data_IF_914979794472
#
_entry.id   IF_914979794472
#
_cell.length_a   1.000
_cell.length_b   1.000
_cell.length_c   1.000
_cell.angle_alpha   90.00
_cell.angle_beta   90.00
_cell.angle_gamma   90.00
#
_symmetry.space_group_name_H-M   'P 1'
#
loop_
_entity.id
_entity.type
_entity.pdbx_description
1 polymer ?
#
# COMPACT_ATOMS: atom_id res chain seq x y z
N UNK A 1 -7.01 22.49 -82.84
CA UNK A 1 -6.78 23.62 -81.07
C UNK A 1 -6.34 22.71 -80.13
N UNK A 2 -5.53 22.39 -79.08
CA UNK A 2 -4.27 22.77 -79.54
C UNK A 2 -3.40 22.37 -78.32
N UNK A 3 -2.22 21.18 -78.84
CA UNK A 3 -1.26 20.53 -77.59
C UNK A 3 -1.13 21.75 -76.45
N UNK A 4 -1.21 21.50 -75.21
CA UNK A 4 -0.35 21.86 -74.28
C UNK A 4 1.19 21.54 -73.65
N UNK A 5 2.25 22.41 -74.13
CA UNK A 5 3.33 22.33 -74.04
C UNK A 5 3.81 22.47 -72.22
N UNK A 6 4.53 20.89 -71.89
CA UNK A 6 5.44 21.26 -70.76
C UNK A 6 6.03 22.18 -70.64
N UNK A 7 5.94 23.08 -69.39
CA UNK A 7 6.97 24.14 -68.88
C UNK A 7 7.81 23.30 -67.66
N UNK A 8 8.50 22.49 -67.84
CA UNK A 8 9.64 21.90 -66.53
C UNK A 8 10.44 23.77 -66.44
N UNK A 9 9.95 23.71 -64.87
CA UNK A 9 10.31 24.83 -64.00
C UNK A 9 11.19 24.10 -63.27
N UNK A 10 12.95 24.45 -63.59
CA UNK A 10 13.97 23.94 -62.88
C UNK A 10 13.58 24.58 -61.37
N UNK A 11 13.55 23.99 -60.43
CA UNK A 11 13.73 24.62 -59.31
C UNK A 11 14.67 25.19 -58.46
N UNK A 12 14.71 26.11 -58.64
CA UNK A 12 15.97 26.75 -57.87
C UNK A 12 15.69 26.49 -56.26
N UNK A 13 16.85 25.61 -55.89
CA UNK A 13 16.99 25.66 -54.22
C UNK A 13 17.38 26.80 -53.86
N UNK A 14 16.64 28.00 -52.89
CA UNK A 14 17.13 29.47 -52.78
C UNK A 14 18.15 28.82 -51.47
N UNK A 15 19.03 29.64 -51.23
CA UNK A 15 20.46 30.03 -50.89
C UNK A 15 20.27 29.40 -49.45
N UNK A 16 19.33 30.16 -48.67
CA UNK A 16 18.98 29.47 -47.61
C UNK A 16 18.54 28.30 -47.36
N UNK A 17 17.34 27.95 -48.14
CA UNK A 17 17.39 26.35 -47.90
C UNK A 17 18.45 25.57 -47.62
N UNK A 18 19.36 25.94 -48.27
CA UNK A 18 21.10 25.07 -48.18
C UNK A 18 21.29 25.61 -47.30
N UNK A 19 21.46 26.57 -46.80
CA UNK A 19 21.96 26.96 -45.08
C UNK A 19 21.34 26.39 -44.17
N UNK A 20 20.05 26.17 -44.29
CA UNK A 20 18.89 25.26 -43.16
C UNK A 20 19.62 24.08 -43.28
N UNK A 21 19.58 23.39 -44.64
CA UNK A 21 20.11 22.12 -44.54
C UNK A 21 21.00 21.50 -43.81
N UNK A 22 22.37 22.64 -44.31
CA UNK A 22 23.72 22.75 -43.70
C UNK A 22 23.92 23.01 -42.57
N UNK A 23 23.12 23.82 -41.59
CA UNK A 23 22.85 23.96 -40.38
C UNK A 23 22.24 22.87 -39.21
N UNK A 24 21.44 21.96 -40.25
CA UNK A 24 20.80 21.30 -39.70
C UNK A 24 21.34 19.67 -39.23
N UNK A 25 22.51 19.65 -40.65
CA UNK A 25 23.37 18.42 -40.60
C UNK A 25 24.76 18.60 -39.56
N UNK A 26 25.15 20.08 -39.43
CA UNK A 26 26.29 20.72 -38.44
C UNK A 26 25.42 20.07 -37.47
N UNK A 27 24.04 20.37 -36.57
CA UNK A 27 23.74 20.11 -35.86
C UNK A 27 23.70 18.57 -35.20
N UNK A 28 23.52 17.99 -36.42
CA UNK A 28 23.27 16.09 -36.57
C UNK A 28 24.68 15.62 -35.97
N UNK A 29 25.49 16.30 -36.44
CA UNK A 29 27.13 16.11 -36.74
C UNK A 29 27.61 16.21 -35.55
N UNK A 30 27.19 17.34 -34.68
CA UNK A 30 27.63 17.83 -33.15
C UNK A 30 27.55 17.11 -32.30
N UNK A 31 25.64 16.37 -32.61
CA UNK A 31 25.27 15.72 -31.64
C UNK A 31 25.50 14.28 -31.64
N UNK A 32 26.09 13.47 -32.84
CA UNK A 32 26.39 12.50 -32.99
C UNK A 32 28.03 12.71 -32.33
N UNK A 33 28.77 13.31 -32.43
CA UNK A 33 30.00 13.96 -31.64
C UNK A 33 30.11 13.53 -30.44
N UNK A 34 29.19 14.18 -30.08
CA UNK A 34 28.93 14.49 -28.29
C UNK A 34 28.21 13.30 -28.01
N UNK A 35 27.51 12.38 -28.68
CA UNK A 35 27.05 11.05 -28.07
C UNK A 35 28.17 9.77 -28.07
N UNK A 36 29.07 9.80 -29.44
CA UNK A 36 30.43 9.03 -29.04
C UNK A 36 31.51 9.72 -28.40
N UNK A 37 31.34 10.88 -28.15
CA UNK A 37 32.76 10.98 -26.69
C UNK A 37 32.36 10.94 -25.42
N UNK A 38 31.14 11.21 -24.94
CA UNK A 38 30.16 10.13 -23.64
C UNK A 38 30.45 8.76 -23.75
N UNK A 39 31.55 8.33 -22.92
CA UNK A 39 31.93 6.97 -22.37
C UNK A 39 30.53 7.40 -21.59
N UNK A 40 29.88 6.27 -21.53
CA UNK A 40 28.77 6.38 -20.46
C UNK A 40 29.58 6.06 -19.34
N UNK A 41 29.35 6.98 -17.77
CA UNK A 41 30.30 6.36 -16.71
C UNK A 41 29.43 5.31 -16.26
N UNK A 42 30.25 4.31 -16.19
CA UNK A 42 30.14 2.76 -15.54
C UNK A 42 29.75 3.37 -14.72
N UNK A 43 28.96 3.69 -13.79
CA UNK A 43 28.53 3.25 -12.03
C UNK A 43 28.22 2.38 -11.79
N UNK A 44 29.72 1.45 -12.07
CA UNK A 44 29.28 -0.05 -10.83
C UNK A 44 29.51 0.75 -10.01
N UNK A 45 27.97 1.01 -8.40
CA UNK A 45 28.19 1.34 -7.35
C UNK A 45 29.66 -0.54 -6.69
N UNK A 46 30.37 0.16 -6.40
CA UNK A 46 31.08 -0.42 -5.37
C UNK A 46 30.25 -0.33 -4.00
N UNK A 47 28.77 -0.63 -3.86
CA UNK A 47 28.30 -0.96 -2.76
C UNK A 47 28.68 -2.59 -2.45
N UNK A 48 29.26 -2.89 -1.06
CA UNK A 48 29.38 -4.21 -0.74
C UNK A 48 28.29 -4.87 -0.52
N UNK A 49 28.31 -5.49 -1.84
CA UNK A 49 27.15 -6.82 -1.79
C UNK A 49 26.86 -7.08 -0.28
N UNK A 50 26.14 -6.66 0.36
CA UNK A 50 25.10 -7.68 1.62
C UNK A 50 26.14 -9.08 1.68
N UNK A 51 26.27 -9.54 2.29
CA UNK A 51 26.55 -11.06 2.61
C UNK A 51 25.96 -11.84 2.51
N UNK A 52 24.93 -11.75 1.54
CA UNK A 52 23.80 -12.83 1.27
C UNK A 52 25.01 -14.03 1.23
N UNK A 53 24.70 -15.09 1.91
CA UNK A 53 25.27 -16.43 1.33
C UNK A 53 24.34 -17.19 0.43
N UNK A 54 25.04 -17.50 -1.10
CA UNK A 54 23.83 -17.87 -1.69
C UNK A 54 23.37 -18.99 -1.02
N UNK A 55 22.18 -19.05 -1.06
CA UNK A 55 21.35 -20.61 -0.62
C UNK A 55 22.17 -21.19 -1.04
N UNK A 56 22.10 -22.81 -0.47
CA UNK A 56 22.91 -24.15 -0.49
C UNK A 56 22.14 -24.70 -1.95
N UNK A 57 23.11 -24.89 -3.01
CA UNK A 57 22.45 -25.53 -4.26
C UNK A 57 21.57 -26.56 -4.20
N UNK A 58 20.83 -26.59 -3.12
CA UNK A 58 19.25 -27.92 -3.27
C UNK A 58 18.63 -26.97 -4.19
N UNK A 59 17.54 -28.20 -4.36
CA UNK A 59 16.49 -27.76 -5.64
C UNK A 59 15.12 -27.55 -4.74
N UNK A 60 14.57 -26.21 -4.51
CA UNK A 60 13.76 -25.33 -4.03
C UNK A 60 12.35 -25.59 -4.80
N UNK A 61 11.22 -25.69 -4.46
CA UNK A 61 9.98 -25.43 -5.16
C UNK A 61 10.34 -24.46 -6.33
N UNK A 62 11.10 -23.43 -6.12
CA UNK A 62 11.59 -22.46 -7.24
C UNK A 62 12.19 -23.29 -8.75
N UNK A 63 12.41 -24.65 -8.54
CA UNK A 63 12.96 -25.58 -9.50
C UNK A 63 12.03 -26.21 -10.11
N UNK A 64 10.30 -26.19 -9.72
CA UNK A 64 9.78 -26.67 -10.28
C UNK A 64 9.32 -26.19 -11.32
N UNK A 65 9.15 -26.85 -12.63
CA UNK A 65 8.63 -26.16 -13.76
C UNK A 65 7.19 -25.92 -13.77
N UNK A 66 6.43 -26.65 -12.56
CA UNK A 66 4.98 -26.38 -12.95
C UNK A 66 4.49 -25.37 -11.60
N UNK A 67 5.20 -24.94 -10.91
CA UNK A 67 4.99 -23.51 -10.11
C UNK A 67 4.68 -22.84 -10.72
N UNK A 68 3.76 -21.81 -10.69
CA UNK A 68 2.76 -20.63 -10.70
C UNK A 68 2.68 -19.40 -10.16
N UNK A 69 3.56 -18.41 -10.10
CA UNK A 69 2.90 -17.13 -9.46
C UNK A 69 1.43 -16.80 -9.50
N UNK A 70 0.82 -17.12 -11.16
CA UNK A 70 -0.50 -16.40 -11.59
C UNK A 70 -1.14 -17.39 -10.69
N UNK A 71 -2.89 -16.81 -10.41
CA UNK A 71 -4.06 -17.22 -10.54
C UNK A 71 -5.10 -18.23 -11.44
N UNK A 72 -3.84 -18.66 -12.32
CA UNK A 72 -4.59 -19.61 -13.54
C UNK A 72 -4.57 -21.33 -12.99
N UNK A 73 -3.82 -21.20 -12.08
CA UNK A 73 -3.87 -22.66 -11.28
C UNK A 73 -3.43 -22.65 -9.67
N UNK A 74 -4.33 -23.40 -9.09
CA UNK A 74 -4.51 -23.34 -7.36
C UNK A 74 -3.16 -23.68 -6.90
N UNK A 75 -2.35 -22.90 -5.85
CA UNK A 75 -1.00 -23.82 -5.34
C UNK A 75 -1.17 -25.08 -4.49
N UNK A 76 -0.56 -26.31 -4.52
CA UNK A 76 -1.19 -26.84 -3.28
C UNK A 76 -0.36 -27.54 -2.85
N UNK A 77 0.03 -28.22 -1.35
CA UNK A 77 1.71 -28.50 -1.00
C UNK A 77 2.93 -27.19 -0.16
N UNK A 78 1.63 -26.05 -0.30
CA UNK A 78 2.73 -24.47 0.18
C UNK A 78 2.89 -24.38 1.03
N UNK A 79 2.35 -24.90 2.97
CA UNK A 79 2.90 -25.25 3.95
C UNK A 79 4.42 -25.90 3.78
N UNK A 80 4.28 -27.38 3.37
CA UNK A 80 5.21 -28.16 3.27
C UNK A 80 6.26 -27.81 2.24
N UNK A 81 5.96 -26.64 1.14
CA UNK A 81 7.06 -26.39 0.38
C UNK A 81 8.01 -25.33 1.17
N UNK A 82 6.45 -24.56 1.87
CA UNK A 82 7.72 -22.86 2.60
C UNK A 82 8.54 -23.57 3.81
N UNK A 83 7.78 -24.82 4.25
CA UNK A 83 8.76 -25.30 5.79
C UNK A 83 9.87 -25.86 5.10
N UNK A 84 9.98 -26.50 4.05
CA UNK A 84 11.43 -26.78 3.40
C UNK A 84 12.23 -25.80 3.02
N UNK A 85 11.46 -25.08 2.25
CA UNK A 85 12.47 -23.87 1.97
C UNK A 85 13.36 -23.34 3.63
N UNK A 86 12.16 -22.82 4.71
CA UNK A 86 12.67 -22.51 5.67
C UNK A 86 13.92 -23.21 6.35
N UNK A 87 13.85 -24.32 6.20
CA UNK A 87 14.77 -25.78 6.81
C UNK A 87 16.02 -25.50 6.32
N UNK A 88 15.92 -25.21 5.11
CA UNK A 88 16.98 -25.01 4.07
C UNK A 88 17.73 -23.34 4.41
N UNK A 89 16.79 -22.66 4.94
CA UNK A 89 17.83 -21.52 4.85
C UNK A 89 17.22 -20.84 6.29
N UNK A 90 17.86 -21.18 7.37
CA UNK A 90 17.75 -21.25 9.05
C UNK A 90 17.94 -19.55 9.39
N UNK A 91 18.79 -18.89 8.37
CA UNK A 91 19.01 -17.39 8.59
C UNK A 91 18.16 -16.69 8.66
N UNK A 92 17.05 -16.81 8.03
CA UNK A 92 15.14 -16.37 7.67
C UNK A 92 14.48 -16.89 8.54
N UNK A 93 14.48 -18.20 8.78
CA UNK A 93 13.44 -18.56 9.76
C UNK A 93 13.56 -18.20 11.13
N UNK A 94 14.65 -17.16 11.98
CA UNK A 94 14.60 -16.68 12.99
C UNK A 94 13.52 -15.41 13.31
N UNK A 95 12.89 -14.92 11.80
CA UNK A 95 12.13 -13.78 11.40
C UNK A 95 10.60 -14.58 11.65
N UNK A 96 10.20 -15.19 12.38
CA UNK A 96 9.24 -16.49 12.70
C UNK A 96 7.97 -15.53 12.87
N UNK A 97 7.84 -13.92 13.24
CA UNK A 97 6.27 -13.15 12.66
C UNK A 97 7.03 -12.22 11.94
N UNK A 98 7.76 -12.66 10.98
CA UNK A 98 8.16 -10.95 10.16
C UNK A 98 6.76 -10.75 9.49
N UNK A 99 6.41 -9.55 9.19
CA UNK A 99 5.58 -8.69 8.48
C UNK A 99 5.87 -7.90 7.40
N UNK A 100 5.03 -8.15 5.90
CA UNK A 100 5.54 -7.26 4.81
C UNK A 100 4.11 -6.44 4.50
N UNK A 101 4.57 -5.44 4.73
CA UNK A 101 3.32 -4.49 4.45
C UNK A 101 3.37 -4.08 2.15
N UNK A 102 2.04 -4.45 1.94
CA UNK A 102 1.63 -4.19 0.45
C UNK A 102 0.95 -3.35 0.18
N UNK A 103 1.41 -2.29 0.01
CA UNK A 103 0.64 -1.01 -1.16
C UNK A 103 0.49 -0.84 -2.80
N UNK A 104 0.03 -0.52 -3.22
CA UNK A 104 -0.33 0.09 -4.48
C UNK A 104 -0.86 0.74 -5.11
N UNK A 105 -0.37 1.72 -6.49
CA UNK A 105 -1.55 2.33 -6.94
C UNK A 105 -1.62 1.95 -8.39
N UNK A 106 -2.73 2.54 -9.17
CA UNK A 106 -1.94 2.41 -11.05
C UNK A 106 -0.90 2.48 -11.62
N UNK A 107 -0.76 2.04 -12.58
CA UNK A 107 0.94 2.62 -13.20
C UNK A 107 0.78 3.78 -13.90
N UNK A 108 -0.43 4.43 -14.02
CA UNK A 108 -0.32 5.83 -14.89
C UNK A 108 -0.23 7.13 -14.08
N UNK A 109 -0.55 8.09 -14.63
CA UNK A 109 -0.31 9.45 -13.78
C UNK A 109 -1.69 9.82 -13.21
N UNK A 110 -1.84 10.10 -11.90
CA UNK A 110 -3.40 10.52 -11.42
C UNK A 110 -4.37 11.48 -12.28
N UNK A 111 -5.37 11.32 -12.58
CA UNK A 111 -6.37 12.23 -13.12
C UNK A 111 -6.65 13.18 -12.28
N UNK A 112 -6.35 13.58 -11.10
CA UNK A 112 -6.38 14.95 -10.42
C UNK A 112 -4.46 15.24 -10.14
N UNK A 113 -4.48 16.32 -10.56
CA UNK A 113 -3.05 17.47 -10.51
C UNK A 113 -2.13 16.95 -9.18
N UNK A 114 -3.29 16.83 -7.83
CA UNK A 114 -2.29 16.36 -7.10
C UNK A 114 -2.11 15.17 -6.56
N UNK A 115 -3.25 14.48 -7.25
CA UNK A 115 -3.22 12.66 -6.61
C UNK A 115 -1.70 12.32 -6.96
N UNK A 116 -1.24 12.21 -7.84
CA UNK A 116 0.33 11.49 -7.52
C UNK A 116 1.47 12.20 -6.84
N UNK A 117 1.10 13.43 -5.95
CA UNK A 117 1.74 14.00 -4.60
C UNK A 117 1.21 13.46 -3.16
N UNK A 118 -0.31 13.01 -3.23
CA UNK A 118 -0.68 12.73 -1.99
C UNK A 118 -0.50 11.21 -2.57
N UNK A 119 -0.04 10.56 -3.37
CA UNK A 119 0.65 8.80 -3.53
C UNK A 119 1.57 8.67 -2.96
N UNK A 120 2.78 9.70 -3.18
CA UNK A 120 4.11 9.94 -2.69
C UNK A 120 3.96 10.00 -1.23
N UNK A 121 3.15 11.03 -0.77
CA UNK A 121 3.14 11.16 1.12
C UNK A 121 2.61 10.03 1.61
N UNK A 122 1.15 9.49 1.16
CA UNK A 122 1.00 8.10 1.46
C UNK A 122 2.02 6.93 2.18
N UNK A 123 2.79 6.97 0.70
CA UNK A 123 3.87 6.04 0.31
C UNK A 123 4.46 6.36 1.53
N UNK A 124 5.66 7.63 1.50
CA UNK A 124 6.48 7.71 2.62
C UNK A 124 5.62 7.66 4.31
N UNK A 125 4.73 7.64 4.42
CA UNK A 125 3.84 7.01 5.40
C UNK A 125 4.54 6.04 5.91
N UNK A 126 3.89 5.07 5.42
CA UNK A 126 3.86 3.62 5.36
C UNK A 126 4.87 3.34 5.29
N UNK A 127 6.58 3.78 4.30
CA UNK A 127 7.83 3.40 4.77
C UNK A 127 8.50 4.17 5.92
N UNK A 128 7.74 5.16 6.64
CA UNK A 128 8.51 5.55 7.74
C UNK A 128 7.55 4.10 8.88
N UNK A 129 6.51 4.39 9.07
CA UNK A 129 6.38 3.30 9.99
C UNK A 129 6.88 1.43 9.93
N UNK A 130 7.21 1.15 8.80
CA UNK A 130 7.71 -0.20 8.58
C UNK A 130 9.16 -0.10 8.87
N UNK A 131 10.29 1.08 8.44
CA UNK A 131 11.14 1.35 9.17
C UNK A 131 11.38 1.34 10.44
N UNK A 132 10.08 1.99 11.44
CA UNK A 132 10.23 2.05 12.52
C UNK A 132 10.48 0.64 13.26
N UNK A 133 9.07 0.07 12.36
CA UNK A 133 8.76 -1.35 13.53
C UNK A 133 9.35 -2.55 12.47
N UNK A 134 10.39 -2.11 11.78
CA UNK A 134 11.69 -3.32 10.81
C UNK A 134 10.56 -4.38 10.13
N UNK A 135 9.47 -3.65 9.75
CA UNK A 135 8.71 -4.29 8.46
C UNK A 135 9.59 -4.22 7.21
N UNK A 136 9.06 -5.01 6.35
CA UNK A 136 9.52 -5.00 4.68
C UNK A 136 8.36 -4.13 4.19
N UNK A 137 8.39 -3.85 3.09
CA UNK A 137 7.54 -2.94 2.38
C UNK A 137 7.58 -3.34 0.68
N UNK A 138 6.79 -3.72 -0.14
CA UNK A 138 6.26 -3.60 -1.20
C UNK A 138 5.41 -2.84 -1.85
N UNK A 139 5.78 -1.98 -2.91
CA UNK A 139 5.04 -1.03 -3.84
C UNK A 139 4.56 -1.61 -4.78
N UNK A 140 3.65 -2.36 -4.84
CA UNK A 140 2.54 -2.54 -6.80
C UNK A 140 2.52 -1.57 -7.61
N UNK A 141 3.19 -1.07 -8.77
CA UNK A 141 2.42 -0.23 -9.77
C UNK A 141 1.77 -0.65 -11.13
N UNK A 142 1.79 -2.35 -10.82
CA UNK A 142 1.89 -3.21 -12.23
C UNK A 142 0.28 -4.04 -11.71
N UNK A 143 -0.33 -4.51 -13.32
CA UNK A 143 -0.98 -5.18 -12.82
C UNK A 143 -0.95 -6.67 -13.39
N UNK A 144 -0.60 -7.62 -12.20
CA UNK A 144 0.32 -8.86 -12.63
C UNK A 144 -1.25 -10.06 -13.41
N UNK A 145 -2.42 -9.17 -12.94
CA UNK A 145 -3.52 -10.22 -13.84
C UNK A 145 -4.19 -9.31 -14.83
N UNK A 146 -4.52 -9.20 -16.06
CA UNK A 146 -4.73 -7.91 -16.92
C UNK A 146 -6.57 -8.00 -16.63
N UNK A 147 -7.12 -9.05 -15.94
CA UNK A 147 -8.87 -9.20 -15.99
C UNK A 147 -8.85 -8.50 -14.28
N UNK A 148 -7.62 -9.10 -13.43
CA UNK A 148 -8.12 -8.02 -12.12
C UNK A 148 -7.69 -6.64 -12.46
N UNK A 149 -8.19 -5.58 -12.42
CA UNK A 149 -8.11 -4.51 -11.68
C UNK A 149 -8.74 -3.93 -10.57
N UNK A 150 -8.54 -2.65 -10.61
CA UNK A 150 -8.70 -1.69 -9.83
C UNK A 150 -8.87 -2.56 -8.21
N UNK A 151 -9.93 -2.13 -7.52
CA UNK A 151 -9.78 -2.92 -6.22
C UNK A 151 -9.81 -4.74 -5.97
N UNK A 152 -9.55 -5.32 -7.25
CA UNK A 152 -9.31 -6.87 -7.75
C UNK A 152 -7.66 -7.23 -7.48
N UNK A 153 -7.19 -5.82 -7.69
CA UNK A 153 -5.66 -6.07 -8.11
C UNK A 153 -4.70 -6.57 -7.23
N UNK A 154 -5.42 -6.49 -5.89
CA UNK A 154 -4.70 -6.92 -4.40
C UNK A 154 -4.75 -8.56 -4.76
N UNK A 155 -5.80 -9.17 -4.94
CA UNK A 155 -5.35 -10.81 -4.78
C UNK A 155 -4.32 -11.17 -5.48
N UNK A 156 -4.07 -10.53 -6.69
CA UNK A 156 -2.95 -11.23 -7.44
C UNK A 156 -1.50 -11.14 -6.84
N UNK A 157 -1.56 -10.03 -6.22
CA UNK A 157 0.35 -9.27 -5.57
C UNK A 157 0.24 -10.05 -4.53
N UNK A 158 -1.28 -9.83 -3.86
CA UNK A 158 -1.04 -10.98 -2.41
C UNK A 158 -0.70 -12.74 -2.38
N UNK A 159 -0.91 -13.48 -3.43
CA UNK A 159 -0.40 -14.45 -3.92
C UNK A 159 1.10 -14.43 -4.47
N UNK A 160 1.72 -13.60 -5.31
CA UNK A 160 2.50 -13.76 -5.99
C UNK A 160 4.10 -13.24 -4.74
N UNK A 161 3.68 -12.03 -3.86
CA UNK A 161 4.03 -11.95 -2.50
C UNK A 161 4.21 -12.68 -1.15
N UNK A 162 3.35 -13.93 -1.55
CA UNK A 162 3.66 -15.19 -0.38
C UNK A 162 4.49 -16.44 -0.78
N UNK A 163 4.49 -16.59 -2.55
CA UNK A 163 5.09 -17.10 -2.96
C UNK A 163 6.80 -16.19 -3.20
N UNK A 164 7.09 -15.16 -3.41
CA UNK A 164 8.43 -14.66 -3.71
C UNK A 164 8.91 -14.50 -1.83
N UNK A 165 8.53 -14.71 -1.04
CA UNK A 165 8.83 -14.07 0.49
C UNK A 165 8.09 -15.43 1.29
N UNK A 166 8.30 -16.79 1.27
CA UNK A 166 8.08 -17.62 2.22
C UNK A 166 9.06 -17.42 3.74
N UNK A 167 9.52 -16.85 3.59
CA UNK A 167 10.03 -16.30 4.78
C UNK A 167 9.02 -15.32 5.54
N UNK A 168 8.12 -14.52 4.68
CA UNK A 168 7.17 -13.69 5.44
C UNK A 168 5.88 -14.72 6.29
N UNK A 169 5.68 -14.23 7.56
CA UNK A 169 4.23 -14.96 8.32
C UNK A 169 3.30 -14.21 7.92
N UNK A 170 2.99 -12.94 7.77
CA UNK A 170 2.13 -12.12 8.19
C UNK A 170 2.06 -11.09 6.52
N UNK A 171 1.03 -10.96 5.38
CA UNK A 171 1.42 -9.95 4.64
C UNK A 171 0.46 -9.34 4.98
N UNK A 172 0.39 -8.08 5.22
CA UNK A 172 -0.45 -6.63 5.29
C UNK A 172 -0.79 -5.90 4.44
N UNK A 173 -1.71 -6.47 3.43
CA UNK A 173 -2.57 -5.30 2.16
C UNK A 173 -3.13 -4.14 3.18
N UNK A 174 -2.40 -3.14 2.34
CA UNK A 174 -2.85 -1.82 3.41
C UNK A 174 -3.50 -0.90 1.58
N UNK A 175 -4.28 -0.21 1.35
CA UNK A 175 -4.83 0.46 -0.23
C UNK A 175 -3.98 1.66 0.30
N UNK A 176 -3.87 2.77 -1.57
CA UNK A 176 -2.96 3.56 -1.65
C UNK A 176 -3.08 4.60 -0.49
N UNK A 177 -4.96 5.12 -0.18
CA UNK A 177 -5.46 6.21 0.62
C UNK A 177 -5.87 5.83 2.23
N UNK A 178 -5.21 4.55 2.08
CA UNK A 178 -4.52 4.48 4.30
C UNK A 178 -3.52 4.64 4.92
N UNK A 179 -3.24 5.39 5.75
CA UNK A 179 -2.03 5.74 6.50
C UNK A 179 -2.20 5.24 7.80
N UNK A 180 -0.80 4.93 8.49
CA UNK A 180 -1.16 4.92 9.82
C UNK A 180 -0.79 6.19 10.92
N UNK A 181 -1.76 6.30 11.66
CA UNK A 181 -1.69 7.62 12.12
C UNK A 181 -1.34 7.55 13.77
N UNK A 182 -0.98 6.33 13.80
CA UNK A 182 -0.33 5.69 15.76
C UNK A 182 0.90 5.20 15.01
N UNK A 183 1.78 5.91 14.42
CA UNK A 183 3.26 5.57 14.63
C UNK A 183 4.42 4.34 15.47
N UNK A 184 3.48 4.32 16.60
CA UNK A 184 4.00 3.82 17.71
C UNK A 184 3.23 2.20 18.39
N UNK A 185 2.18 2.12 17.49
CA UNK A 185 1.33 0.94 17.79
C UNK A 185 2.16 -0.33 17.15
N UNK A 186 2.01 -1.10 18.03
CA UNK A 186 2.53 -2.34 17.14
C UNK A 186 1.23 -3.39 17.03
N UNK A 187 0.79 -4.50 15.97
CA UNK A 187 0.39 -5.00 15.69
C UNK A 187 0.47 -6.66 16.62
N UNK A 188 -0.75 -6.43 17.21
CA UNK A 188 -0.77 -7.80 18.14
C UNK A 188 -0.94 -9.43 17.47
N UNK A 189 0.26 -9.36 16.91
CA UNK A 189 0.01 -10.26 16.15
C UNK A 189 -0.33 -11.94 16.87
N UNK A 190 0.18 -12.52 18.02
CA UNK A 190 0.04 -13.21 19.28
C UNK A 190 -1.60 -13.48 19.32
N UNK A 191 -2.58 -12.31 19.27
CA UNK A 191 -4.28 -12.59 19.36
C UNK A 191 -4.18 -13.14 18.09
N UNK A 192 -3.57 -13.30 16.69
CA UNK A 192 -4.35 -13.62 15.89
C UNK A 192 -3.59 -15.61 15.61
N UNK A 193 -3.41 -15.85 16.32
CA UNK A 193 -2.14 -17.16 15.92
C UNK A 193 -2.77 -18.32 15.67
N UNK A 194 -4.27 -18.52 15.93
CA UNK A 194 -5.08 -19.21 15.22
C UNK A 194 -5.77 -18.42 14.08
N UNK A 195 -5.95 -17.59 13.51
CA UNK A 195 -6.39 -17.32 12.62
C UNK A 195 -5.10 -16.60 11.16
N UNK A 196 -5.60 -16.38 9.89
CA UNK A 196 -5.53 -16.78 8.97
C UNK A 196 -5.69 -15.31 8.05
N UNK A 197 -6.45 -14.76 8.61
CA UNK A 197 -7.11 -13.50 7.81
C UNK A 197 -7.65 -12.60 9.07
N UNK A 198 -7.08 -10.98 9.54
CA UNK A 198 -7.78 -9.95 10.01
C UNK A 198 -8.25 -8.94 9.04
N UNK A 199 -9.32 -8.59 9.24
CA UNK A 199 -9.99 -8.17 8.80
C UNK A 199 -10.38 -7.01 9.70
N UNK A 200 -10.88 -5.39 10.23
CA UNK A 200 -11.38 -4.49 10.68
C UNK A 200 -12.81 -4.64 10.60
N UNK A 201 -14.02 -4.75 11.39
CA UNK A 201 -15.07 -4.78 10.95
C UNK A 201 -16.36 -4.90 12.10
N UNK A 202 -17.54 -4.98 11.86
CA UNK A 202 -18.45 -4.74 13.23
C UNK A 202 -19.22 -5.97 13.58
N UNK A 203 -19.33 -6.74 14.16
CA UNK A 203 -20.11 -8.42 14.07
C UNK A 203 -22.10 -7.83 13.53
N UNK A 204 -22.17 -6.81 14.44
CA UNK A 204 -23.57 -6.51 14.60
C UNK A 204 -23.90 -6.43 13.18
N UNK A 205 -22.80 -5.41 12.22
CA UNK A 205 -23.32 -5.17 10.71
C UNK A 205 -23.24 -6.22 9.50
N UNK A 206 -22.24 -6.79 10.65
CA UNK A 206 -21.98 -8.22 9.65
C UNK A 206 -23.32 -9.09 9.68
N UNK A 207 -24.04 -9.41 10.84
CA UNK A 207 -24.75 -11.35 11.03
C UNK A 207 -26.09 -10.88 11.39
N UNK A 208 -26.16 -9.51 11.45
CA UNK A 208 -27.31 -9.14 11.96
C UNK A 208 -27.94 -7.94 10.56
N UNK A 209 -27.05 -6.94 10.40
CA UNK A 209 -27.60 -5.67 9.08
C UNK A 209 -27.33 -6.38 8.13
N UNK A 210 -26.85 -7.08 7.75
CA UNK A 210 -25.65 -7.28 6.36
C UNK A 210 -25.20 -6.36 5.49
N UNK A 211 -24.41 -5.56 6.52
CA UNK A 211 -24.38 -4.27 5.51
C UNK A 211 -22.68 -4.60 4.92
N UNK A 212 -22.54 -4.26 3.63
CA UNK A 212 -21.57 -4.22 2.59
C UNK A 212 -20.21 -3.44 3.27
N UNK A 213 -20.63 -2.42 4.30
CA UNK A 213 -19.56 -1.68 4.96
C UNK A 213 -19.26 -2.53 5.66
N UNK A 214 -19.76 -3.24 6.69
CA UNK A 214 -19.27 -4.01 7.94
C UNK A 214 -18.11 -4.43 8.63
N UNK A 215 -17.32 -4.71 7.34
CA UNK A 215 -15.90 -4.91 7.26
C UNK A 215 -15.40 -3.81 6.12
N UNK A 216 -13.85 -4.03 6.35
CA UNK A 216 -13.02 -3.01 5.50
C UNK A 216 -11.52 -3.92 4.69
N UNK A 217 -11.71 -3.85 3.78
CA UNK A 217 -10.36 -4.89 2.86
C UNK A 217 -9.52 -3.90 2.23
N UNK A 218 -9.30 -2.30 3.02
CA UNK A 218 -8.58 -1.64 2.86
C UNK A 218 -7.17 -1.84 3.68
N UNK A 219 -7.26 -2.63 4.96
CA UNK A 219 -6.29 -3.14 5.32
C UNK A 219 -6.59 -4.73 5.91
N UNK A 220 -6.17 -5.37 5.49
CA UNK A 220 -6.06 -7.12 6.02
C UNK A 220 -4.68 -7.41 5.83
N UNK A 221 -4.46 -8.22 7.31
CA UNK A 221 -3.31 -9.16 7.47
C UNK A 221 -3.84 -10.36 6.78
N UNK A 222 -2.94 -11.24 6.29
CA UNK A 222 -3.29 -12.61 5.70
C UNK A 222 -1.54 -13.52 5.89
N UNK A 223 -1.99 -14.61 6.42
CA UNK A 223 -1.04 -15.30 7.02
C UNK A 223 -0.31 -16.08 5.62
N UNK A 224 0.90 -16.22 5.83
CA UNK A 224 1.50 -16.94 4.51
C UNK A 224 1.53 -18.59 4.40
N UNK A 225 0.24 -18.99 4.31
CA UNK A 225 -0.23 -20.42 4.67
C UNK A 225 -0.72 -20.82 3.40
N UNK A 226 -0.94 -22.38 3.31
CA UNK A 226 -2.16 -23.30 2.30
C UNK A 226 -3.32 -22.74 2.20
N UNK A 227 -3.84 -22.48 3.25
CA UNK A 227 -5.19 -21.98 3.80
C UNK A 227 -5.20 -20.60 3.28
N UNK A 228 -4.30 -19.64 2.86
CA UNK A 228 -4.32 -18.21 2.23
C UNK A 228 -4.39 -18.23 0.67
N UNK A 229 -3.61 -18.97 0.71
CA UNK A 229 -3.47 -19.30 -0.97
C UNK A 229 -5.14 -20.19 -1.77
N UNK A 230 -5.53 -21.39 -0.79
CA UNK A 230 -7.10 -21.73 -1.28
C UNK A 230 -7.36 -20.13 -1.05
N UNK A 231 -8.29 -19.68 0.06
CA UNK A 231 -9.29 -18.42 0.32
C UNK A 231 -8.79 -17.55 -0.89
N UNK A 232 -7.36 -17.15 -1.33
CA UNK A 232 -7.40 -16.10 -2.70
C UNK A 232 -8.09 -16.27 -3.69
N UNK A 233 -8.05 -17.78 -4.07
CA UNK A 233 -8.51 -18.79 -5.28
C UNK A 233 -10.40 -18.66 -4.89
N UNK A 234 -10.52 -18.68 -3.92
CA UNK A 234 -11.97 -18.91 -3.57
C UNK A 234 -12.46 -17.16 -3.68
N UNK A 235 -11.60 -16.33 -3.05
CA UNK A 235 -12.17 -15.13 -3.14
C UNK A 235 -11.90 -14.27 -4.09
N UNK A 236 -10.88 -14.61 -5.55
CA UNK A 236 -10.79 -14.45 -6.99
C UNK A 236 -12.06 -14.94 -7.81
N UNK A 237 -12.76 -16.30 -7.05
CA UNK A 237 -14.00 -16.68 -7.99
C UNK A 237 -14.81 -15.66 -7.83
N UNK A 238 -14.82 -14.66 -7.20
CA UNK A 238 -16.17 -13.60 -7.20
C UNK A 238 -15.58 -12.57 -7.84
N UNK A 239 -14.62 -12.22 -8.66
CA UNK A 239 -14.05 -11.11 -9.00
C UNK A 239 -13.95 -11.08 -11.29
N UNK A 240 -13.84 -10.26 -11.33
CA UNK A 240 -13.62 -10.30 -12.79
C UNK A 240 -12.85 -11.28 -13.86
N UNK A 241 -12.32 -12.08 -13.29
CA UNK A 241 -11.83 -13.51 -14.21
C UNK A 241 -12.93 -14.71 -13.85
N UNK A 242 -14.06 -14.67 -12.91
CA UNK A 242 -15.01 -15.17 -13.19
C UNK A 242 -16.39 -15.09 -13.96
N UNK A 243 -16.42 -16.49 -14.76
CA UNK A 243 -17.46 -16.11 -15.71
C UNK A 243 -18.74 -15.66 -15.35
N UNK A 244 -19.30 -15.87 -13.96
CA UNK A 244 -19.74 -15.94 -13.35
C UNK A 244 -20.05 -14.17 -12.53
N UNK A 245 -19.58 -13.31 -12.89
CA UNK A 245 -18.92 -12.35 -11.94
C UNK A 245 -19.85 -11.28 -12.28
N UNK A 246 -21.04 -11.51 -13.46
CA UNK A 246 -22.12 -10.07 -13.07
C UNK A 246 -22.98 -11.07 -12.51
N UNK A 247 -22.92 -12.19 -12.29
CA UNK A 247 -24.11 -12.96 -11.02
C UNK A 247 -23.58 -12.77 -9.56
N UNK A 248 -22.22 -13.10 -9.82
CA UNK A 248 -21.85 -12.34 -8.01
C UNK A 248 -22.51 -11.04 -7.99
N UNK A 249 -22.68 -9.95 -8.55
CA UNK A 249 -22.54 -8.69 -8.62
C UNK A 249 -24.19 -8.49 -8.07
N UNK A 250 -25.16 -9.78 -8.50
CA UNK A 250 -26.33 -9.90 -8.03
C UNK A 250 -26.63 -10.30 -6.92
N UNK A 251 -26.13 -11.64 -6.67
CA UNK A 251 -25.70 -12.20 -5.56
C UNK A 251 -25.61 -11.42 -4.32
N UNK A 252 -24.35 -10.39 -4.41
CA UNK A 252 -24.47 -9.75 -3.00
C UNK A 252 -25.24 -8.47 -3.09
N UNK A 253 -25.61 -7.96 -4.06
CA UNK A 253 -26.76 -6.72 -3.98
C UNK A 253 -27.73 -7.63 -3.42
N UNK A 254 -28.92 -8.68 -3.49
CA UNK A 254 -29.15 -9.52 -2.75
C UNK A 254 -29.40 -9.97 -1.74
N UNK A 255 -27.93 -10.30 -1.27
CA UNK A 255 -27.42 -10.43 0.18
C UNK A 255 -27.17 -9.58 1.11
N UNK A 256 -26.22 -8.44 0.23
CA UNK A 256 -26.01 -7.45 1.58
C UNK A 256 -27.12 -6.09 1.52
N UNK A 257 -27.90 -5.90 2.52
CA UNK A 257 -28.65 -4.76 2.81
C UNK A 257 -28.74 -3.64 1.81
N UNK A 258 -27.22 -3.25 2.08
CA UNK A 258 -27.27 -1.27 1.65
C UNK A 258 -26.55 -1.02 0.55
N UNK A 259 -26.31 -2.52 -0.12
CA UNK A 259 -25.19 -2.39 -0.90
C UNK A 259 -25.64 -2.30 -2.21
N UNK A 260 -25.32 -1.27 -2.59
CA UNK A 260 -26.03 0.06 -4.47
C UNK A 260 -24.94 -0.58 -5.13
N UNK A 261 -24.36 -0.71 -5.24
CA UNK A 261 -23.08 -0.92 -6.37
C UNK A 261 -23.54 -2.44 -7.11
N UNK A 262 -23.54 -2.04 -8.74
CA UNK A 262 -24.24 -3.08 -9.25
C UNK A 262 -22.92 -4.66 -9.51
N UNK A 263 -21.61 -4.07 -9.45
CA UNK A 263 -20.74 -4.73 -9.64
C UNK A 263 -20.65 -5.90 -8.32
N UNK A 264 -19.57 -7.04 -8.74
CA UNK A 264 -18.96 -7.43 -7.65
C UNK A 264 -17.58 -6.66 -6.88
N UNK A 265 -17.54 -6.93 -6.17
CA UNK A 265 -16.19 -6.13 -5.26
C UNK A 265 -15.54 -6.82 -4.12
N UNK A 266 -14.21 -7.15 -3.90
CA UNK A 266 -13.47 -8.11 -3.19
C UNK A 266 -13.87 -7.57 -1.46
N UNK A 267 -14.60 -6.76 -1.21
CA UNK A 267 -15.08 -6.01 0.25
C UNK A 267 -16.60 -6.82 0.72
N UNK A 268 -17.39 -6.76 -0.41
CA UNK A 268 -19.05 -6.98 -0.65
C UNK A 268 -18.38 -8.82 -0.29
N UNK A 269 -17.55 -9.49 -1.34
CA UNK A 269 -17.46 -10.74 -1.55
C UNK A 269 -17.13 -11.60 -0.24
N UNK A 270 -15.83 -10.61 0.69
CA UNK A 270 -15.30 -11.20 1.73
C UNK A 270 -16.79 -11.09 3.24
N UNK A 271 -17.40 -9.88 2.94
CA UNK A 271 -18.78 -10.01 3.80
C UNK A 271 -19.62 -11.54 3.85
N UNK A 272 -19.64 -11.17 2.14
CA UNK A 272 -20.69 -12.97 1.80
C UNK A 272 -19.86 -14.17 2.23
N UNK A 273 -18.56 -14.28 2.00
CA UNK A 273 -17.82 -15.39 2.74
C UNK A 273 -18.28 -15.65 4.54
N UNK A 274 -18.02 -14.45 5.43
CA UNK A 274 -18.73 -14.74 6.62
C UNK A 274 -20.02 -14.91 7.13
N UNK A 275 -20.94 -14.74 5.81
CA UNK A 275 -22.02 -14.94 5.92
C UNK A 275 -22.43 -16.22 5.64
N UNK A 276 -22.11 -16.60 4.50
CA UNK A 276 -22.28 -17.61 3.38
C UNK A 276 -21.63 -18.83 3.23
N UNK A 277 -20.47 -18.32 3.65
CA UNK A 277 -18.87 -19.26 3.25
C UNK A 277 -19.01 -20.38 4.44
N UNK A 278 -18.08 -21.37 3.57
CA UNK A 278 -18.27 -22.68 4.77
C UNK A 278 -17.57 -22.64 6.15
N UNK A 279 -17.61 -22.80 6.67
CA UNK A 279 -16.87 -23.16 8.17
C UNK A 279 -15.17 -23.46 7.91
N UNK A 280 -14.60 -23.85 7.48
CA UNK A 280 -13.17 -23.43 6.87
C UNK A 280 -12.48 -22.83 7.06
N UNK A 281 -13.22 -21.90 5.90
CA UNK A 281 -13.05 -19.74 5.85
C UNK A 281 -13.65 -19.26 7.19
N UNK A 282 -14.54 -19.18 7.95
CA UNK A 282 -15.06 -19.02 8.48
C UNK A 282 -14.09 -18.79 9.89
N UNK A 283 -13.92 -19.89 10.11
CA UNK A 283 -13.79 -19.98 11.83
C UNK A 283 -11.94 -19.49 11.14
N UNK A 284 -11.39 -19.15 10.54
CA UNK A 284 -10.22 -18.92 10.51
C UNK A 284 -10.01 -17.03 9.66
N UNK A 285 -11.29 -16.65 9.52
CA UNK A 285 -10.87 -15.34 9.46
C UNK A 285 -11.45 -14.18 11.16
N UNK A 286 -10.77 -13.58 11.64
CA UNK A 286 -10.71 -12.90 12.77
C UNK A 286 -11.41 -11.39 12.17
N UNK A 287 -12.41 -11.18 12.75
CA UNK A 287 -12.98 -9.22 12.35
C UNK A 287 -12.46 -8.95 13.72
N UNK A 288 -11.59 -7.98 13.28
CA UNK A 288 -10.91 -7.08 14.66
C UNK A 288 -11.68 -5.67 15.12
N UNK A 289 -12.24 -5.39 15.89
CA UNK A 289 -12.84 -4.23 16.41
C UNK A 289 -12.51 -3.65 17.75
N UNK A 290 -11.37 -4.04 18.25
CA UNK A 290 -10.44 -3.17 19.65
C UNK A 290 -9.74 -1.84 19.27
N UNK A 291 -9.42 -2.04 18.13
CA UNK A 291 -8.50 -1.28 17.64
C UNK A 291 -8.97 -0.68 15.80
N UNK A 292 -8.31 0.66 15.57
CA UNK A 292 -8.64 0.80 14.41
C UNK A 292 -8.11 0.35 13.34
N UNK A 293 -7.88 -0.99 13.01
CA UNK A 293 -7.26 -1.21 12.19
C UNK A 293 -7.31 -0.99 10.67
N UNK A 294 -8.52 -0.49 10.27
CA UNK A 294 -9.25 0.41 9.63
C UNK A 294 -9.79 1.67 10.66
N UNK A 295 -9.92 2.94 9.90
CA UNK A 295 -10.49 3.87 11.01
C UNK A 295 -11.01 4.50 9.76
N UNK A 296 -12.46 4.94 9.84
CA UNK A 296 -13.13 5.75 8.77
C UNK A 296 -12.63 7.26 9.28
N UNK A 297 -12.15 7.92 8.04
CA UNK A 297 -11.53 9.08 8.20
C UNK A 297 -12.07 10.34 9.04
N UNK A 298 -13.69 10.55 8.37
CA UNK A 298 -14.57 11.19 8.84
C UNK A 298 -14.79 11.13 10.61
N UNK A 299 -14.83 10.30 11.18
CA UNK A 299 -14.58 9.90 12.86
C UNK A 299 -13.37 10.42 13.09
N UNK A 300 -12.18 10.91 12.45
CA UNK A 300 -10.96 10.62 12.57
C UNK A 300 -10.36 12.27 12.81
N UNK A 301 -10.37 12.75 11.85
CA UNK A 301 -9.74 13.78 11.38
C UNK A 301 -9.81 15.11 12.22
N UNK A 302 -10.88 15.28 12.43
CA UNK A 302 -11.81 16.27 13.13
C UNK A 302 -11.40 16.28 14.61
N UNK A 303 -10.51 15.12 15.33
CA UNK A 303 -10.36 14.95 16.32
C UNK A 303 -8.92 14.94 16.87
N UNK A 304 -8.38 15.23 15.26
CA UNK A 304 -6.43 14.97 15.32
C UNK A 304 -5.74 16.32 16.61
N UNK A 305 -6.57 17.50 16.47
CA UNK A 305 -6.02 18.66 17.37
C UNK A 305 -6.22 18.04 19.23
N UNK A 306 -7.31 17.58 18.91
CA UNK A 306 -7.49 17.06 20.65
C UNK A 306 -6.50 15.52 20.96
N UNK A 307 -6.38 14.79 19.67
CA UNK A 307 -5.35 14.18 20.09
C UNK A 307 -3.90 14.37 19.93
N UNK A 308 -3.80 15.01 19.22
CA UNK A 308 -2.44 15.59 19.65
C UNK A 308 -1.89 16.07 20.85
N UNK A 309 -3.23 17.42 21.31
CA UNK A 309 -3.00 18.25 22.57
C UNK A 309 -2.86 16.99 23.57
N UNK A 310 -3.33 16.29 24.34
CA UNK A 310 -3.54 15.30 25.56
C UNK A 310 -2.50 14.12 25.25
N UNK A 311 -1.92 13.93 24.22
CA UNK A 311 -0.36 13.39 24.15
C UNK A 311 0.55 14.49 24.46
N UNK A 312 0.54 15.46 24.11
CA UNK A 312 1.70 16.26 24.99
C UNK A 312 1.59 16.67 26.30
N UNK A 313 0.30 16.96 26.69
CA UNK A 313 -0.09 17.02 27.64
C UNK A 313 0.11 15.38 29.23
N UNK A 314 0.32 14.00 28.42
CA UNK A 314 0.91 12.96 29.06
C UNK A 314 2.42 13.13 29.08
N UNK A 315 2.86 13.59 27.89
CA UNK A 315 4.48 13.79 27.82
C UNK A 315 5.17 14.89 28.75
N UNK A 316 3.94 16.21 29.41
CA UNK A 316 4.46 17.27 30.39
C UNK A 316 4.87 16.16 31.61
N UNK A 317 3.67 15.11 32.08
CA UNK A 317 3.87 14.37 33.32
C UNK A 317 4.86 13.62 33.18
N UNK A 318 5.36 12.80 32.32
CA UNK A 318 6.11 11.95 32.45
C UNK A 318 7.48 12.12 31.65
N UNK A 319 8.35 12.17 32.72
CA UNK A 319 9.66 12.75 32.08
C UNK A 319 10.53 11.20 30.97
N UNK A 320 10.08 10.60 31.06
CA UNK A 320 10.86 9.40 30.48
C UNK A 320 9.88 9.53 28.64
N UNK A 321 8.87 10.02 28.38
CA UNK A 321 9.03 9.94 27.63
C UNK A 321 8.91 11.79 26.43
N UNK A 322 9.25 12.20 27.48
CA UNK A 322 10.01 13.64 27.10
C UNK A 322 11.30 13.17 26.25
N UNK A 323 12.29 12.21 26.74
CA UNK A 323 13.41 11.92 26.87
C UNK A 323 13.88 11.34 25.29
N UNK A 324 14.87 12.34 24.86
CA UNK A 324 15.24 11.90 23.49
C UNK A 324 16.21 10.89 23.27
N UNK A 325 15.72 9.84 21.97
CA UNK A 325 16.42 8.58 21.48
C UNK A 325 16.76 8.28 20.36
N UNK A 326 17.59 7.72 20.16
CA UNK A 326 17.97 7.33 18.13
C UNK A 326 16.69 6.63 18.33
N UNK A 327 16.14 6.19 16.89
CA UNK A 327 15.10 6.21 16.17
C UNK A 327 15.49 4.24 16.24
N UNK A 328 16.51 3.91 16.62
CA UNK A 328 16.98 2.32 16.74
C UNK A 328 16.85 1.96 17.72
N UNK A 329 16.41 2.62 19.34
CA UNK A 329 16.24 2.34 20.30
C UNK A 329 14.92 2.41 20.82
N UNK A 330 13.71 2.89 20.28
CA UNK A 330 12.50 3.02 20.50
C UNK A 330 11.84 2.59 21.30
N UNK A 331 11.85 3.10 22.31
CA UNK A 331 11.46 2.47 23.71
C UNK A 331 9.80 2.62 23.65
N UNK A 332 9.29 1.23 23.81
CA UNK A 332 7.62 1.06 24.19
C UNK A 332 6.77 2.71 24.75
N UNK A 333 6.87 3.44 24.18
CA UNK A 333 5.62 4.79 25.02
C UNK A 333 4.32 4.01 25.10
N UNK A 334 4.00 3.34 24.49
CA UNK A 334 2.66 2.90 24.52
C UNK A 334 2.27 1.88 25.49
N UNK A 335 2.96 1.93 26.52
CA UNK A 335 2.43 1.25 28.30
C UNK A 335 2.08 2.34 28.99
N UNK A 336 1.97 4.04 28.38
CA UNK A 336 1.30 4.85 29.59
C UNK A 336 -0.33 4.82 29.33
N UNK A 337 -0.54 4.86 28.11
CA UNK A 337 -2.07 5.71 27.59
C UNK A 337 -3.15 4.89 28.23
N UNK A 338 -3.66 5.18 28.96
CA UNK A 338 -5.07 4.64 29.50
C UNK A 338 -6.22 4.41 28.69
N UNK A 339 -7.08 3.22 29.13
CA UNK A 339 -8.25 3.01 28.21
C UNK A 339 -8.86 3.78 27.69
N UNK A 340 -9.33 4.04 26.27
CA UNK A 340 -10.22 4.94 25.56
C UNK A 340 -10.10 5.86 25.01
N UNK A 341 -8.66 5.88 25.45
CA UNK A 341 -8.07 7.43 24.90
C UNK A 341 -6.96 7.10 23.67
N UNK A 342 -7.01 6.15 22.80
CA UNK A 342 -5.62 5.94 21.65
C UNK A 342 -5.71 6.78 20.74
N UNK A 343 -4.53 6.96 19.88
CA UNK A 343 -4.48 7.37 18.44
C UNK A 343 -5.05 6.25 17.55
N UNK A 344 -6.02 6.83 16.85
CA UNK A 344 -6.35 5.07 15.67
C UNK A 344 -5.41 5.12 14.48
N UNK A 345 -4.99 3.42 14.76
CA UNK A 345 -3.77 2.96 14.19
C UNK A 345 -3.78 3.14 13.01
N UNK A 346 -5.32 3.57 12.14
CA UNK A 346 -4.91 3.24 10.81
C UNK A 346 -5.97 4.25 10.89
N UNK A 347 -5.88 5.18 9.73
CA UNK A 347 -6.83 6.54 9.16
C UNK A 347 -6.88 5.83 7.70
N UNK A 348 -8.22 6.10 7.28
CA UNK A 348 -8.46 5.24 5.77
C UNK A 348 -9.20 6.12 5.10
N UNK A 349 -8.94 6.89 4.17
CA UNK A 349 -9.52 8.03 3.33
C UNK A 349 -10.85 7.22 2.10
N UNK A 350 -11.27 6.04 2.52
CA UNK A 350 -12.32 5.63 1.76
C UNK A 350 -13.46 6.63 1.02
N UNK A 351 -13.37 6.54 -0.29
CA UNK A 351 -13.96 7.54 -0.83
C UNK A 351 -13.82 8.63 -0.98
N UNK A 352 -12.35 9.16 -0.73
CA UNK A 352 -11.78 10.67 -1.13
C UNK A 352 -11.32 10.34 -2.71
N UNK A 353 -10.55 9.64 -2.79
CA UNK A 353 -10.15 9.19 -4.48
C UNK A 353 -9.17 9.91 -4.58
N UNK A 354 -8.33 10.10 -4.13
CA UNK A 354 -7.26 11.29 -4.28
C UNK A 354 -6.25 10.98 -5.60
N UNK A 355 -6.74 10.07 -6.55
CA UNK A 355 -5.58 10.06 -7.82
C UNK A 355 -6.88 10.14 -8.62
N UNK A 356 -8.27 9.87 -9.31
CA UNK A 356 -9.21 10.34 -9.79
C UNK A 356 -9.85 11.60 -9.67
N UNK A 357 -9.65 12.16 -8.41
CA UNK A 357 -10.40 13.03 -7.65
C UNK A 357 -11.91 13.04 -7.55
N UNK A 358 -12.55 12.17 -7.78
CA UNK A 358 -13.72 11.82 -8.17
C UNK A 358 -14.49 11.06 -6.46
N UNK A 359 -14.61 11.83 -5.91
CA UNK A 359 -14.75 11.81 -4.65
C UNK A 359 -16.25 11.52 -4.28
N UNK A 360 -16.69 10.87 -3.39
CA UNK A 360 -17.92 10.74 -2.90
C UNK A 360 -18.79 12.00 -3.13
N UNK A 361 -20.05 12.05 -3.51
CA UNK A 361 -20.55 13.77 -3.36
C UNK A 361 -20.90 13.89 -1.96
N UNK A 362 -20.66 13.14 -0.76
CA UNK A 362 -21.28 13.20 0.70
C UNK A 362 -20.49 13.97 1.13
N UNK A 363 -19.05 14.02 0.77
CA UNK A 363 -17.96 15.13 0.96
C UNK A 363 -17.39 15.93 0.59
N UNK A 364 -17.65 17.21 1.07
CA UNK A 364 -18.33 18.71 0.58
C UNK A 364 -16.46 19.41 0.75
N UNK A 365 -16.41 20.43 -0.47
CA UNK A 365 -15.44 20.82 -0.67
C UNK A 365 -13.95 20.38 -0.65
N UNK A 366 -13.31 21.04 -0.16
CA UNK A 366 -11.58 20.47 -0.10
C UNK A 366 -11.34 19.50 1.22
N UNK A 367 -12.97 19.33 1.84
CA UNK A 367 -12.47 18.02 3.17
C UNK A 367 -11.52 16.97 3.07
N UNK A 368 -12.04 16.01 2.22
CA UNK A 368 -10.86 15.38 1.54
C UNK A 368 -9.66 15.40 1.85
N UNK A 369 -8.81 16.44 0.74
CA UNK A 369 -7.56 17.19 0.45
C UNK A 369 -6.55 17.47 2.37
N UNK A 370 -7.69 18.44 2.86
CA UNK A 370 -7.50 19.12 4.08
C UNK A 370 -7.19 17.80 5.02
N UNK A 371 -7.93 16.87 4.96
CA UNK A 371 -8.19 15.75 5.85
C UNK A 371 -7.05 15.21 5.85
N UNK A 372 -6.92 14.69 4.49
CA UNK A 372 -5.27 13.78 3.67
C UNK A 372 -4.16 14.84 4.91
N UNK A 373 -4.19 15.60 4.64
CA UNK A 373 -2.92 16.64 4.30
C UNK A 373 -2.60 16.83 6.30
N UNK A 374 -3.59 16.67 6.88
CA UNK A 374 -3.97 16.67 8.12
C UNK A 374 -3.40 15.61 9.14
N UNK A 375 -3.94 14.18 8.45
CA UNK A 375 -3.62 12.89 8.87
C UNK A 375 -2.11 12.89 8.76
N UNK A 376 -1.78 13.16 7.54
CA UNK A 376 -0.11 13.13 6.92
C UNK A 376 0.66 13.65 7.94
N UNK A 377 0.07 15.01 8.76
CA UNK A 377 1.42 15.60 9.15
C UNK A 377 1.17 14.99 10.74
N UNK A 378 0.00 14.70 10.77
CA UNK A 378 -0.41 13.85 12.57
C UNK A 378 0.47 12.88 12.74
N UNK A 379 0.56 11.96 11.61
CA UNK A 379 1.42 10.90 11.88
C UNK A 379 3.31 11.51 11.83
N UNK A 380 3.59 12.45 10.93
CA UNK A 380 4.95 12.62 10.40
C UNK A 380 5.31 13.46 11.93
N UNK A 381 4.76 14.40 12.31
CA UNK A 381 5.01 14.87 13.81
C UNK A 381 5.53 13.67 14.58
N UNK A 382 4.95 12.45 14.39
CA UNK A 382 5.65 11.01 15.45
C UNK A 382 7.02 10.80 14.86
N UNK A 383 7.47 10.67 14.20
CA UNK A 383 8.70 10.76 12.99
C UNK A 383 9.44 11.63 13.49
N UNK A 384 9.01 13.24 12.74
CA UNK A 384 9.83 14.59 13.15
C UNK A 384 10.54 14.03 14.58
N UNK A 385 9.76 13.95 15.29
CA UNK A 385 10.45 13.98 16.83
C UNK A 385 11.00 13.35 16.96
N UNK A 386 11.49 12.28 16.99
CA UNK A 386 13.06 11.88 16.77
C UNK A 386 14.20 12.60 16.26
N UNK A 387 13.82 12.96 15.50
CA UNK A 387 14.84 13.87 14.61
C UNK A 387 14.86 15.55 15.17
N UNK A 388 14.32 15.87 16.48
CA UNK A 388 14.08 16.89 17.33
C UNK A 388 13.52 18.23 16.39
N UNK A 389 12.46 17.67 15.69
CA UNK A 389 11.27 18.73 15.20
C UNK A 389 9.79 18.77 15.09
N UNK A 390 9.03 19.19 15.47
CA UNK A 390 7.36 19.28 15.38
C UNK A 390 6.95 20.42 14.33
N UNK A 391 6.11 20.22 13.92
CA UNK A 391 4.84 20.98 12.92
C UNK A 391 4.11 21.56 14.23
N UNK A 392 3.91 23.27 14.25
CA UNK A 392 3.49 24.15 15.25
C UNK A 392 2.23 23.63 15.60
N UNK A 393 1.05 22.86 14.08
CA UNK A 393 -0.31 22.29 14.50
C UNK A 393 -0.18 21.51 13.05
N UNK A 394 -1.37 20.72 13.10
CA UNK A 394 -1.15 19.40 11.68
C UNK A 394 -2.05 20.10 10.57
N UNK A 395 -2.55 21.40 10.55
CA UNK A 395 -2.64 22.17 9.52
C UNK A 395 -1.35 22.52 8.28
N UNK A 396 -0.30 22.72 9.38
CA UNK A 396 1.06 23.37 8.84
C UNK A 396 1.76 22.20 8.06
N UNK A 397 1.90 22.67 6.66
CA UNK A 397 2.57 21.93 5.80
C UNK A 397 3.66 22.14 5.29
N UNK A 398 4.23 23.56 5.60
CA UNK A 398 5.40 23.55 5.18
C UNK A 398 6.77 24.04 6.04
N UNK A 399 6.58 24.34 7.40
CA UNK A 399 7.78 24.93 8.42
C UNK A 399 7.47 23.71 9.50
N UNK A 400 8.68 22.92 9.80
CA UNK A 400 8.54 22.88 11.36
C UNK A 400 9.47 23.54 12.36
N UNK A 401 9.42 23.73 13.49
CA UNK A 401 9.87 24.00 14.38
C UNK A 401 11.00 23.68 15.24
N UNK A 402 12.55 23.49 15.79
CA UNK A 402 12.94 23.08 16.29
C UNK A 402 12.60 22.01 17.90
N UNK A 403 12.52 21.10 18.50
CA UNK A 403 11.94 20.61 19.60
C UNK A 403 13.06 21.42 20.64
N UNK A 404 12.52 22.40 21.82
CA UNK A 404 13.47 22.38 22.61
C UNK A 404 14.02 21.02 23.56
N UNK A 405 15.02 21.65 24.53
CA UNK A 405 15.35 20.27 25.44
C UNK A 405 14.26 20.19 26.23
N UNK A 406 13.27 19.01 26.52
CA UNK A 406 13.01 18.45 27.74
C UNK A 406 11.41 19.46 26.79
N UNK A 407 11.09 19.48 25.69
CA UNK A 407 9.88 20.01 25.08
C UNK A 407 8.23 19.21 25.89
N UNK A 408 7.57 19.58 25.77
CA UNK A 408 6.69 20.10 26.86
C UNK A 408 6.52 20.23 28.18
N UNK A 409 7.69 21.15 28.77
CA UNK A 409 7.63 22.00 29.81
C UNK A 409 7.55 23.16 29.64
N UNK A 410 7.19 23.74 28.39
CA UNK A 410 7.40 25.12 27.75
C UNK A 410 5.99 25.44 27.52
#
# INVERSE_FOLDING_TARGET
MAKPILHIKSSNISRERILCIAASIGAILIFFVLCTYTKEPSFSPLLPRPNIKEPAAEKTFYDDPKTRYTMDKPMTNWDEKRRKWLENNPSFASKNNGVMVITGSQPWSCKNPTGDHLLLRFFKNKVDYCRIHGYEIFYNNAFLDPKMKSVWAKIPILRAAMLAHPEIEWIFWMDADAIFTDMEFKIPLERYKDHNLVVHGWPKMIYEEKSWVSVNTGAVLIRNCQWAMDFLDVWAGMGPRSPDYAEWGRILRSTLSDKTFPDSDEQSSLVYLLLKGDKKWKDKIYVENEYSLHGYWLGIVGKLDEIARKYVDMERRDKRLRRRHAEAVSAEKERHVGEGWRRPFVTHFTGCQPCSGDHNPAYEGDSCLVGMERALNFADNQVLRNYGFVRPDVGNASFVSPLPFDYGLI
#
